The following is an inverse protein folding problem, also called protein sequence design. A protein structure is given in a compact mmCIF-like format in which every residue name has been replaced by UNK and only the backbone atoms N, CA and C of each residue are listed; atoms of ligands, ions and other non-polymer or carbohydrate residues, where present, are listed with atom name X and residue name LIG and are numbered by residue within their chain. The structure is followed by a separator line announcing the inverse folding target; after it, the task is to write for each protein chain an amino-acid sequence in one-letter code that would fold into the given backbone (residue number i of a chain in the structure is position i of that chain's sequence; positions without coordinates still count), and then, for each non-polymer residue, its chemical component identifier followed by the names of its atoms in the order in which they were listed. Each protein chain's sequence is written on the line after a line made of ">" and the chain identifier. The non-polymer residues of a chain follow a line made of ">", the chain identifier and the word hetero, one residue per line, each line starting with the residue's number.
data_IF_025487310181
#
_entry.id   IF_025487310181
#
_cell.length_a   1.000
_cell.length_b   1.000
_cell.length_c   1.000
_cell.angle_alpha   90.00
_cell.angle_beta   90.00
_cell.angle_gamma   90.00
#
_symmetry.space_group_name_H-M   'P 1'
#
loop_
_entity.id
_entity.type
_entity.pdbx_description
1 polymer ?
#
# COMPACT_ATOMS: atom_id res chain seq x y z
N UNK A 1 8.41 14.46 10.56
CA UNK A 1 7.88 13.49 10.31
C UNK A 1 5.50 13.63 9.95
N UNK A 2 6.05 14.84 8.97
CA UNK A 2 4.45 16.05 8.87
C UNK A 2 4.07 15.86 7.50
N UNK A 3 3.12 16.28 7.31
CA UNK A 3 1.86 15.88 6.22
C UNK A 3 1.68 14.79 5.69
N UNK A 4 3.03 13.85 5.48
CA UNK A 4 2.82 12.61 4.68
C UNK A 4 1.68 11.66 5.10
N UNK A 5 0.71 11.86 6.02
CA UNK A 5 -0.67 11.41 6.26
C UNK A 5 -1.60 12.21 6.17
N UNK A 6 -1.66 13.42 5.32
CA UNK A 6 -2.41 14.65 5.05
C UNK A 6 -3.52 13.32 4.48
N UNK A 7 -4.48 12.57 5.59
CA UNK A 7 -5.83 12.41 5.64
C UNK A 7 -6.51 13.53 5.14
N UNK A 8 -5.99 14.86 5.14
CA UNK A 8 -6.91 16.12 5.12
C UNK A 8 -7.04 16.76 3.88
N UNK A 9 -5.66 16.73 2.87
CA UNK A 9 -5.43 16.68 1.74
C UNK A 9 -5.92 15.87 0.75
N UNK A 10 -5.88 14.53 1.09
CA UNK A 10 -6.33 13.18 0.82
C UNK A 10 -7.85 13.09 0.56
N UNK A 11 -8.60 13.94 1.65
CA UNK A 11 -10.10 14.43 1.85
C UNK A 11 -10.26 15.37 1.15
N UNK A 12 -9.47 16.23 0.81
CA UNK A 12 -10.07 17.44 -0.52
C UNK A 12 -9.91 16.93 -1.29
N UNK A 13 -8.93 15.95 -1.82
CA UNK A 13 -8.90 15.56 -3.28
C UNK A 13 -9.68 14.19 -4.06
N UNK A 14 -9.63 13.26 -2.58
CA UNK A 14 -10.41 12.26 -2.90
C UNK A 14 -11.73 12.45 -2.35
N UNK A 15 -11.92 13.30 -1.52
CA UNK A 15 -12.84 12.92 -0.32
C UNK A 15 -13.71 11.67 0.36
N UNK A 16 -14.16 11.17 0.33
CA UNK A 16 -14.59 10.05 0.84
C UNK A 16 -14.23 8.64 0.73
N UNK A 17 -13.62 8.71 -0.53
CA UNK A 17 -12.69 7.56 -1.52
C UNK A 17 -11.45 7.60 -0.66
N UNK A 18 -10.86 8.34 -0.10
CA UNK A 18 -9.06 8.15 0.00
C UNK A 18 -8.64 6.53 0.66
N UNK A 19 -9.41 6.59 1.28
CA UNK A 19 -9.30 4.96 1.83
C UNK A 19 -8.70 3.73 0.70
N UNK A 20 -9.98 3.76 0.23
CA UNK A 20 -10.12 3.60 -1.53
C UNK A 20 -8.50 3.57 -2.08
N UNK A 21 -8.34 4.67 -2.06
CA UNK A 21 -7.14 4.84 -3.19
C UNK A 21 -6.02 4.32 -2.42
N UNK A 22 -5.79 4.26 -1.13
CA UNK A 22 -4.84 3.84 -0.19
C UNK A 22 -4.60 2.32 -0.26
N UNK A 23 -5.76 2.04 0.04
CA UNK A 23 -6.07 0.55 -0.18
C UNK A 23 -6.05 -0.05 -1.45
N UNK A 24 -5.63 0.97 -2.76
CA UNK A 24 -5.61 0.40 -4.10
C UNK A 24 -3.85 0.59 -4.23
N UNK A 25 -3.51 1.54 -3.75
CA UNK A 25 -1.98 1.42 -3.98
C UNK A 25 -1.33 0.14 -2.93
N UNK A 26 -1.83 0.03 -1.62
CA UNK A 26 -1.18 -1.49 -0.96
C UNK A 26 -1.89 -2.65 -1.73
N UNK A 27 -2.66 -2.71 -2.12
CA UNK A 27 -2.74 -4.09 -2.99
C UNK A 27 -2.24 -4.07 -5.01
N UNK A 28 -1.68 -3.07 -5.22
CA UNK A 28 -0.77 -3.08 -6.37
C UNK A 28 0.62 -3.38 -5.87
N UNK A 29 1.00 -3.30 -4.23
CA UNK A 29 2.36 -3.26 -4.22
C UNK A 29 2.43 -4.94 -3.55
N UNK A 30 1.29 -5.07 -3.29
CA UNK A 30 1.30 -6.71 -2.47
C UNK A 30 1.06 -7.52 -4.26
N UNK A 31 0.36 -7.04 -5.02
CA UNK A 31 0.24 -8.04 -6.33
C UNK A 31 1.96 -7.92 -7.03
N UNK A 32 2.40 -6.47 -6.74
CA UNK A 32 4.00 -6.72 -7.45
C UNK A 32 4.64 -7.63 -6.83
N UNK A 33 4.82 -7.93 -5.54
CA UNK A 33 5.38 -8.51 -4.75
C UNK A 33 5.22 -10.29 -5.18
N UNK A 34 3.67 -10.26 -5.10
CA UNK A 34 3.63 -11.36 -5.67
C UNK A 34 4.12 -11.89 -7.45
N UNK A 35 3.81 -10.98 -8.23
CA UNK A 35 4.37 -11.21 -9.75
C UNK A 35 6.13 -11.67 -9.41
N UNK A 36 6.71 -10.93 -8.42
CA UNK A 36 8.03 -10.88 -8.33
C UNK A 36 8.66 -12.43 -8.00
N UNK A 37 7.66 -13.14 -6.90
CA UNK A 37 7.71 -14.29 -6.51
C UNK A 37 7.46 -15.49 -7.42
N UNK A 38 6.53 -15.01 -7.98
CA UNK A 38 5.74 -15.53 -9.52
C UNK A 38 7.07 -16.14 -10.09
N UNK A 39 7.54 -15.01 -10.66
CA UNK A 39 8.53 -14.53 -11.90
C UNK A 39 10.02 -15.99 -11.09
N UNK A 40 10.33 -15.46 -10.06
CA UNK A 40 11.43 -16.45 -9.61
C UNK A 40 10.91 -17.30 -9.46
N UNK A 41 9.63 -17.88 -9.23
CA UNK A 41 9.51 -19.39 -9.24
C UNK A 41 9.50 -20.66 -10.76
N UNK A 42 8.95 -19.28 -11.61
CA UNK A 42 9.12 -19.86 -12.91
C UNK A 42 10.34 -19.86 -13.30
N UNK A 43 11.32 -19.20 -13.34
CA UNK A 43 13.02 -19.00 -13.78
C UNK A 43 13.45 -19.78 -12.85
N UNK A 44 13.25 -19.89 -11.72
CA UNK A 44 14.20 -21.63 -11.51
C UNK A 44 13.72 -22.89 -11.33
N UNK A 45 12.23 -22.60 -11.77
CA UNK A 45 11.67 -23.67 -12.23
C UNK A 45 11.99 -24.38 -13.63
N UNK A 46 12.93 -23.45 -14.77
CA UNK A 46 13.11 -23.56 -15.60
C UNK A 46 14.84 -23.87 -15.43
N UNK A 47 15.18 -23.78 -14.79
CA UNK A 47 16.22 -24.02 -14.27
C UNK A 47 16.75 -26.17 -13.93
N UNK A 48 17.26 -26.85 -14.44
CA UNK A 48 17.68 -27.71 -13.79
C UNK A 48 18.11 -28.38 -12.66
N UNK A 49 18.30 -27.11 -11.57
CA UNK A 49 18.99 -27.50 -10.69
C UNK A 49 18.04 -27.51 -9.39
N UNK A 50 17.74 -28.79 -8.79
CA UNK A 50 17.19 -28.72 -7.72
C UNK A 50 17.98 -28.05 -6.22
N UNK A 51 17.79 -26.61 -6.70
CA UNK A 51 18.27 -25.73 -5.85
C UNK A 51 17.02 -25.29 -5.03
N UNK A 52 17.02 -24.95 -3.51
CA UNK A 52 16.17 -23.95 -3.08
C UNK A 52 15.81 -23.12 -3.41
N UNK A 53 14.97 -22.24 -4.43
CA UNK A 53 14.59 -21.08 -4.89
C UNK A 53 15.06 -20.10 -3.90
N UNK A 54 14.80 -20.07 -2.64
CA UNK A 54 15.48 -18.94 -1.46
C UNK A 54 17.15 -18.75 -1.46
N UNK A 55 17.69 -19.87 -2.25
CA UNK A 55 18.92 -19.85 -2.31
C UNK A 55 19.80 -19.09 -3.54
N UNK A 56 18.95 -19.75 -4.57
CA UNK A 56 19.53 -19.22 -5.83
C UNK A 56 18.84 -17.46 -6.10
N UNK A 57 17.73 -16.97 -6.01
CA UNK A 57 17.15 -15.71 -5.54
C UNK A 57 16.87 -14.87 -4.51
N UNK A 58 18.39 -14.54 -4.12
CA UNK A 58 17.83 -14.39 -2.38
C UNK A 58 17.27 -12.89 -2.47
N UNK A 59 17.72 -12.15 -3.50
CA UNK A 59 17.67 -10.59 -3.32
C UNK A 59 16.00 -10.11 -3.92
N UNK A 60 15.37 -11.36 -4.57
CA UNK A 60 14.20 -11.24 -5.06
C UNK A 60 13.13 -11.52 -3.97
N UNK A 61 13.47 -12.21 -2.96
CA UNK A 61 12.78 -12.67 -1.78
C UNK A 61 12.94 -11.76 -1.00
N UNK A 62 13.76 -10.74 -0.74
CA UNK A 62 14.23 -9.56 -0.13
C UNK A 62 13.47 -8.10 -0.41
N UNK A 63 13.66 -7.99 -1.76
CA UNK A 63 12.54 -7.29 -2.41
C UNK A 63 11.34 -7.60 -2.37
N UNK A 64 10.82 -8.47 -2.68
CA UNK A 64 8.89 -8.39 -2.09
C UNK A 64 8.55 -9.18 -0.98
N UNK A 65 9.59 -9.13 0.20
CA UNK A 65 9.07 -9.28 1.49
C UNK A 65 9.53 -7.51 1.92
N UNK A 66 10.09 -6.80 1.20
CA UNK A 66 10.19 -5.18 1.63
C UNK A 66 9.30 -4.41 0.95
N UNK A 67 8.22 -4.90 -0.03
CA UNK A 67 7.52 -4.21 -0.83
C UNK A 67 6.06 -5.23 0.13
N UNK A 68 5.84 -6.02 0.31
CA UNK A 68 5.32 -6.50 1.39
C UNK A 68 4.74 -5.73 2.73
N UNK A 69 6.43 -5.47 3.68
CA UNK A 69 6.60 -4.79 4.63
C UNK A 69 5.99 -3.55 4.56
N UNK A 70 5.74 -2.75 3.49
CA UNK A 70 5.20 -1.25 3.52
C UNK A 70 3.88 -1.66 2.58
N UNK A 71 3.48 -2.71 2.24
CA UNK A 71 1.89 -2.83 1.83
C UNK A 71 1.20 -2.85 3.16
N UNK A 72 1.79 -3.85 4.23
CA UNK A 72 0.77 -3.76 5.50
C UNK A 72 0.23 -3.02 6.25
N UNK A 73 1.08 -1.87 6.75
CA UNK A 73 0.78 -0.87 6.88
C UNK A 73 0.17 0.26 6.28
N UNK A 74 0.48 0.58 4.75
CA UNK A 74 -0.36 1.32 4.29
C UNK A 74 -1.81 0.76 4.03
N UNK A 75 -2.46 -0.73 4.15
CA UNK A 75 -3.53 -1.42 4.03
C UNK A 75 -3.91 -1.16 5.43
N UNK A 76 -3.32 -1.54 6.95
CA UNK A 76 -4.08 -1.04 8.12
C UNK A 76 -4.49 0.67 7.46
N UNK A 77 -3.59 1.50 7.78
CA UNK A 77 -3.94 2.66 6.94
C UNK A 77 -5.12 3.18 6.49
N UNK A 78 -5.49 2.42 5.60
CA UNK A 78 -6.24 2.16 4.48
C UNK A 78 -7.82 1.65 5.28
N UNK A 79 -7.77 0.83 6.35
CA UNK A 79 -8.86 0.52 6.85
C UNK A 79 -9.11 1.61 7.76
N UNK A 80 -8.13 2.22 8.34
CA UNK A 80 -8.50 3.27 9.61
C UNK A 80 -9.57 4.44 8.83
N UNK A 81 -8.69 5.14 7.64
CA UNK A 81 -9.32 5.79 6.98
C UNK A 81 -11.10 5.26 6.45
N UNK A 82 -11.12 4.29 5.81
CA UNK A 82 -12.41 3.65 5.34
C UNK A 82 -13.35 3.73 6.51
N UNK A 83 -12.68 3.28 7.65
CA UNK A 83 -14.00 3.30 9.06
C UNK A 83 -14.21 5.04 9.48
N UNK A 84 -12.83 5.58 9.25
CA UNK A 84 -13.47 7.33 10.20
C UNK A 84 -14.12 7.67 9.08
N UNK A 85 -13.90 7.44 7.60
CA UNK A 85 -15.33 8.05 6.45
C UNK A 85 -16.28 7.02 6.84
N UNK A 86 -16.44 5.86 7.18
CA UNK A 86 -18.16 5.73 7.13
C UNK A 86 -18.44 5.91 8.17
N UNK A 87 -17.90 5.86 9.24
CA UNK A 87 -18.77 5.72 11.38
C UNK A 87 -18.92 7.42 10.95
N UNK A 88 -17.42 7.94 11.49
CA UNK A 88 -17.50 9.46 11.69
C UNK A 88 -17.99 11.08 10.82
N UNK A 89 -17.83 10.22 9.47
CA UNK A 89 -17.86 11.51 8.32
C UNK A 89 -17.17 12.41 8.30
N UNK A 90 -15.46 12.30 8.94
CA UNK A 90 -14.34 12.80 9.70
C UNK A 90 -13.78 13.79 8.33
N UNK A 91 -13.75 13.40 7.40
CA UNK A 91 -13.67 13.82 5.86
C UNK A 91 -14.44 15.28 5.58
N UNK A 92 -14.95 15.63 6.13
CA UNK A 92 -15.61 17.19 5.63
C UNK A 92 -15.05 17.85 6.84
N UNK A 93 -14.77 17.78 7.85
CA UNK A 93 -14.62 18.53 8.92
C UNK A 93 -12.73 18.70 8.26
N UNK A 94 -12.10 17.82 7.87
CA UNK A 94 -10.68 17.33 7.49
C UNK A 94 -10.87 18.44 6.12
N UNK A 95 -11.51 18.16 5.20
CA UNK A 95 -11.31 19.28 4.18
C UNK A 95 -11.79 20.54 4.68
N UNK A 96 -12.69 21.08 5.42
CA UNK A 96 -12.79 22.48 5.76
C UNK A 96 -12.01 22.83 6.25
N UNK A 97 -10.87 22.41 7.46
CA UNK A 97 -10.28 22.68 8.27
C UNK A 97 -8.52 22.83 7.18
N UNK A 98 -8.53 22.50 5.84
CA UNK A 98 -7.48 22.17 5.07
C UNK A 98 -7.73 23.27 4.07
N UNK A 99 -9.20 23.42 3.65
CA UNK A 99 -9.34 24.89 2.94
C UNK A 99 -9.40 26.12 3.90
N UNK A 100 -9.34 26.22 5.25
CA UNK A 100 -9.10 27.39 5.82
C UNK A 100 -7.45 27.40 6.21
N UNK A 101 -6.65 26.99 6.02
CA UNK A 101 -5.43 26.71 6.22
C UNK A 101 -4.55 27.19 5.07
N UNK A 102 -5.27 27.27 3.54
CA UNK A 102 -4.76 27.71 2.69
C UNK A 102 -4.94 29.08 2.29
N UNK A 103 -6.26 29.66 2.87
CA UNK A 103 -6.64 31.05 2.44
C UNK A 103 -6.03 32.11 3.38
#
# INVERSE_FOLDING_TARGET
>A
MGELLNSDRLAKDYGKWRGVWVGGCAAFLALTAAAAMKLVELATKSSLQIGNPLALTPGAYWFAGSLMAVAVPLWVWALVLIYKDQVHEDYKEAATRYMRAEQ
#
